data_IF_662903231304
#
_entry.id   IF_662903231304
#
_cell.length_a   1.000
_cell.length_b   1.000
_cell.length_c   1.000
_cell.angle_alpha   90.00
_cell.angle_beta   90.00
_cell.angle_gamma   90.00
#
_symmetry.space_group_name_H-M   'P 1'
#
loop_
_entity.id
_entity.type
_entity.pdbx_description
1 polymer ?
#
# COMPACT_ATOMS: atom_id res chain seq x y z
N UNK A 1 17.09 -19.12 58.13
CA UNK A 1 16.07 -20.31 56.85
C UNK A 1 18.27 -20.82 56.32
N UNK A 2 18.71 -19.56 55.51
CA UNK A 2 20.22 -19.57 55.26
C UNK A 2 21.21 -20.81 55.76
N UNK A 3 20.81 -20.18 56.79
CA UNK A 3 22.40 -20.76 58.28
C UNK A 3 21.57 -22.06 58.67
N UNK A 4 20.76 -21.93 59.09
CA UNK A 4 20.16 -23.52 59.47
C UNK A 4 20.07 -24.61 58.78
N UNK A 5 20.11 -24.24 57.37
CA UNK A 5 19.77 -25.72 56.40
C UNK A 5 20.88 -25.75 55.42
N UNK A 6 21.89 -24.95 55.47
CA UNK A 6 23.13 -25.05 54.50
C UNK A 6 22.53 -24.98 53.35
N UNK A 7 21.39 -24.37 52.95
CA UNK A 7 20.56 -23.75 51.27
C UNK A 7 21.15 -22.98 50.58
N UNK A 8 21.40 -22.61 49.49
CA UNK A 8 21.44 -21.39 48.21
C UNK A 8 20.32 -21.26 47.87
N UNK A 9 20.12 -20.19 48.26
CA UNK A 9 18.81 -19.51 47.77
C UNK A 9 19.50 -18.10 46.87
N UNK A 10 18.64 -18.32 45.57
CA UNK A 10 18.85 -17.47 44.30
C UNK A 10 17.38 -16.88 44.07
N UNK A 11 17.55 -15.42 44.05
CA UNK A 11 16.42 -14.45 44.17
C UNK A 11 16.82 -14.11 42.62
N UNK A 12 15.19 -13.92 41.86
CA UNK A 12 15.64 -13.56 40.68
C UNK A 12 14.31 -12.60 40.44
N UNK A 13 14.98 -10.99 40.02
CA UNK A 13 13.70 -10.06 40.32
C UNK A 13 13.93 -8.96 39.15
N UNK A 14 13.32 -8.52 38.49
CA UNK A 14 13.01 -7.38 37.64
C UNK A 14 12.51 -6.15 38.51
N UNK A 15 14.13 -5.09 38.89
CA UNK A 15 14.02 -4.07 39.33
C UNK A 15 12.98 -2.96 38.71
N UNK A 16 13.05 -2.81 37.32
CA UNK A 16 12.02 -1.83 36.87
C UNK A 16 10.92 -2.65 37.09
N UNK A 17 10.05 -3.48 37.60
CA UNK A 17 9.19 -3.83 37.41
C UNK A 17 8.30 -3.70 39.16
N UNK A 18 9.68 -3.31 39.83
CA UNK A 18 9.21 -3.13 41.48
C UNK A 18 8.34 -1.83 41.39
N UNK A 19 7.18 -1.91 42.22
CA UNK A 19 5.96 -0.76 42.97
C UNK A 19 7.51 -0.17 43.92
N UNK A 20 7.20 0.74 43.96
CA UNK A 20 8.36 2.11 44.64
C UNK A 20 8.51 1.73 46.07
N UNK A 21 7.54 1.65 46.85
CA UNK A 21 7.24 0.90 47.67
C UNK A 21 8.53 -0.30 47.95
N UNK A 22 8.35 -1.30 46.98
CA UNK A 22 8.62 -2.82 47.18
C UNK A 22 10.74 -2.10 47.07
N UNK A 23 11.16 -1.47 45.85
CA UNK A 23 12.13 -1.09 45.99
C UNK A 23 12.76 -0.44 46.88
N UNK A 24 12.23 0.66 47.20
CA UNK A 24 12.86 0.91 48.72
C UNK A 24 12.92 0.17 49.97
N UNK A 25 12.11 -0.58 49.95
CA UNK A 25 12.46 -1.85 51.06
C UNK A 25 14.06 -2.71 50.14
N UNK A 26 13.90 -3.36 49.35
CA UNK A 26 14.83 -3.86 48.78
C UNK A 26 16.09 -2.83 48.45
N UNK A 27 16.08 -1.70 48.27
CA UNK A 27 17.35 -0.70 48.54
C UNK A 27 17.83 -1.11 50.03
N UNK A 28 16.98 -0.66 51.21
CA UNK A 28 17.06 -0.78 52.65
C UNK A 28 17.83 -2.21 52.92
N UNK A 29 17.14 -3.15 52.43
CA UNK A 29 17.10 -4.47 53.08
C UNK A 29 18.11 -5.68 52.39
N UNK A 30 18.68 -4.84 50.88
CA UNK A 30 19.46 -5.62 50.37
C UNK A 30 20.36 -6.01 50.69
N UNK A 31 21.75 -5.42 51.54
CA UNK A 31 22.82 -5.44 51.28
C UNK A 31 22.75 -6.49 52.96
N UNK A 32 21.75 -6.70 53.37
CA UNK A 32 21.75 -7.39 54.69
C UNK A 32 21.31 -9.14 54.17
N UNK A 33 20.77 -9.24 52.95
CA UNK A 33 20.11 -10.55 52.78
C UNK A 33 20.46 -10.75 51.29
N UNK A 34 21.26 -10.00 50.71
CA UNK A 34 22.24 -10.70 49.05
C UNK A 34 23.58 -10.54 49.59
N UNK A 35 24.32 -12.05 49.26
CA UNK A 35 25.77 -12.13 49.16
C UNK A 35 26.44 -11.37 47.94
N UNK A 36 26.01 -11.49 46.79
CA UNK A 36 26.31 -11.67 45.87
C UNK A 36 25.00 -10.98 44.97
N UNK A 37 25.24 -10.08 44.07
CA UNK A 37 24.15 -9.67 43.08
C UNK A 37 24.76 -9.41 41.76
N UNK A 38 24.13 -9.99 40.44
CA UNK A 38 24.53 -10.42 39.61
C UNK A 38 23.71 -9.62 38.18
N UNK A 39 23.99 -8.56 38.21
CA UNK A 39 23.26 -8.01 36.99
C UNK A 39 23.11 -8.99 35.85
N UNK A 40 21.91 -9.38 35.11
CA UNK A 40 21.76 -10.03 34.34
C UNK A 40 21.14 -8.90 32.98
N UNK A 41 22.26 -7.98 32.09
CA UNK A 41 21.64 -7.32 31.13
C UNK A 41 22.21 -8.31 29.65
N UNK A 42 20.87 -8.34 29.20
CA UNK A 42 20.97 -9.06 27.30
C UNK A 42 21.38 -8.22 26.70
N UNK A 43 22.11 -8.32 25.53
CA UNK A 43 22.50 -7.29 24.02
C UNK A 43 21.05 -7.70 23.37
N UNK A 44 20.79 -6.90 22.66
CA UNK A 44 19.50 -7.10 21.47
C UNK A 44 19.86 -8.51 20.97
N UNK A 45 20.99 -8.23 20.24
CA UNK A 45 21.61 -9.81 19.45
C UNK A 45 21.38 -10.76 20.26
N UNK A 46 21.78 -10.71 21.90
CA UNK A 46 21.37 -12.45 22.09
C UNK A 46 20.40 -12.65 22.99
N UNK A 47 19.44 -11.37 22.48
CA UNK A 47 17.92 -11.70 23.06
C UNK A 47 17.61 -12.13 21.83
N UNK A 48 18.05 -11.92 20.60
CA UNK A 48 17.10 -12.70 18.95
C UNK A 48 17.93 -14.08 19.15
N UNK A 49 18.99 -14.34 19.34
CA UNK A 49 19.28 -15.60 19.03
C UNK A 49 19.16 -16.82 19.73
N UNK A 50 18.46 -16.15 20.85
CA UNK A 50 17.18 -16.79 21.99
C UNK A 50 15.97 -17.82 21.14
N UNK A 51 15.84 -17.34 20.67
CA UNK A 51 14.38 -16.99 19.32
C UNK A 51 14.65 -17.52 18.05
N UNK A 52 15.42 -16.65 17.40
CA UNK A 52 15.74 -16.88 15.80
C UNK A 52 17.15 -18.00 15.73
N UNK A 53 17.23 -18.90 14.68
CA UNK A 53 17.99 -19.72 14.11
C UNK A 53 19.08 -19.05 12.95
N UNK A 54 20.40 -18.57 12.83
CA UNK A 54 20.72 -17.92 11.37
C UNK A 54 20.54 -18.75 10.27
N UNK A 55 19.64 -19.90 10.24
CA UNK A 55 18.63 -20.19 8.79
C UNK A 55 17.63 -20.19 8.79
N UNK A 56 16.92 -19.05 9.93
CA UNK A 56 15.91 -18.36 9.91
C UNK A 56 15.41 -17.92 8.94
N UNK A 57 14.47 -17.99 7.35
CA UNK A 57 14.34 -16.72 6.65
C UNK A 57 14.18 -15.47 7.47
N UNK A 58 14.19 -14.32 6.70
CA UNK A 58 14.12 -12.93 7.53
C UNK A 58 14.82 -13.23 8.51
N UNK A 59 15.67 -14.02 9.05
CA UNK A 59 16.51 -13.24 10.10
C UNK A 59 17.31 -11.99 10.20
N UNK A 60 18.00 -11.78 9.05
CA UNK A 60 18.86 -10.69 8.59
C UNK A 60 18.39 -9.43 8.81
N UNK A 61 17.32 -9.17 8.27
CA UNK A 61 15.92 -8.08 8.05
C UNK A 61 15.54 -7.69 10.35
N UNK A 62 15.33 -8.96 10.33
CA UNK A 62 14.42 -9.13 11.61
C UNK A 62 16.17 -8.76 12.63
N UNK A 63 16.90 -9.35 12.71
CA UNK A 63 18.28 -9.02 13.82
C UNK A 63 18.14 -7.62 13.24
N UNK A 64 18.52 -6.74 12.55
CA UNK A 64 18.53 -5.46 11.77
C UNK A 64 17.39 -4.49 12.65
N UNK A 65 15.87 -5.04 12.51
CA UNK A 65 15.05 -4.30 13.37
C UNK A 65 15.25 -4.38 15.00
N UNK A 66 15.26 -5.39 15.27
CA UNK A 66 15.00 -6.02 16.80
C UNK A 66 16.76 -4.75 17.50
N UNK A 67 18.12 -5.01 16.81
CA UNK A 67 18.86 -4.23 17.22
C UNK A 67 18.99 -2.58 17.30
N UNK A 68 18.51 -2.02 16.05
CA UNK A 68 17.90 -1.16 15.70
C UNK A 68 16.55 -0.01 16.98
N UNK A 69 15.69 -1.09 17.19
CA UNK A 69 14.89 -0.57 18.11
C UNK A 69 15.46 -0.93 19.44
N UNK A 70 16.59 -1.46 19.65
CA UNK A 70 17.36 -1.93 21.11
C UNK A 70 15.93 -2.85 22.04
N UNK A 71 15.26 -3.83 20.99
CA UNK A 71 14.32 -4.97 21.55
C UNK A 71 15.43 -5.90 22.85
N UNK A 72 15.19 -6.08 23.56
CA UNK A 72 15.94 -6.78 24.91
C UNK A 72 15.07 -8.02 25.24
N UNK A 73 13.84 -7.84 25.14
CA UNK A 73 12.62 -8.79 25.57
C UNK A 73 12.03 -10.04 24.81
N UNK A 74 12.90 -10.97 24.79
CA UNK A 74 12.95 -12.30 24.21
C UNK A 74 10.79 -12.91 24.11
N UNK A 75 10.45 -12.13 25.09
CA UNK A 75 8.92 -12.62 25.10
C UNK A 75 8.52 -11.72 23.61
N UNK A 76 8.87 -10.09 23.33
CA UNK A 76 8.55 -9.54 22.67
C UNK A 76 8.90 -10.11 20.90
N UNK A 77 10.71 -10.82 20.78
CA UNK A 77 10.91 -11.09 20.16
C UNK A 77 10.36 -12.94 19.63
N UNK A 78 10.18 -13.57 20.51
CA UNK A 78 9.03 -14.68 20.44
C UNK A 78 7.82 -14.34 19.60
N UNK A 79 6.91 -13.40 20.46
CA UNK A 79 5.83 -12.81 19.44
C UNK A 79 6.00 -12.08 18.12
N UNK A 80 6.78 -11.78 17.61
CA UNK A 80 7.54 -11.43 16.09
C UNK A 80 7.71 -12.53 15.55
N UNK A 81 8.74 -13.72 16.05
CA UNK A 81 8.82 -14.96 15.40
C UNK A 81 7.13 -15.99 14.41
N UNK A 82 6.50 -15.66 15.82
CA UNK A 82 5.07 -16.48 15.73
C UNK A 82 4.39 -15.48 14.82
N UNK A 83 4.35 -13.79 14.21
CA UNK A 83 3.66 -13.02 13.75
C UNK A 83 3.88 -13.16 12.13
N UNK A 84 5.59 -13.07 12.83
CA UNK A 84 6.28 -13.40 10.71
C UNK A 84 5.89 -14.93 10.21
N UNK A 85 5.81 -15.52 11.16
CA UNK A 85 5.47 -17.23 9.73
C UNK A 85 4.28 -16.75 9.51
N UNK A 86 3.00 -16.24 10.22
CA UNK A 86 1.64 -15.77 9.50
C UNK A 86 2.12 -14.84 8.90
N UNK A 87 2.67 -13.46 8.36
CA UNK A 87 2.70 -12.90 7.29
C UNK A 87 4.01 -13.85 6.25
N UNK A 88 4.83 -14.81 6.68
CA UNK A 88 5.45 -15.30 5.56
C UNK A 88 4.67 -15.78 4.11
N UNK A 89 3.65 -16.48 3.80
CA UNK A 89 2.79 -16.60 3.06
C UNK A 89 3.12 -15.54 1.95
N UNK A 90 2.67 -13.96 2.41
CA UNK A 90 1.93 -13.05 1.62
C UNK A 90 3.28 -11.99 1.30
N UNK A 91 4.72 -12.37 1.52
CA UNK A 91 5.81 -12.13 1.04
C UNK A 91 7.02 -12.90 0.11
N UNK A 92 6.19 -14.18 -0.31
CA UNK A 92 7.29 -15.34 -0.85
C UNK A 92 7.48 -14.82 -2.21
N UNK A 93 6.92 -13.81 -2.81
CA UNK A 93 6.24 -13.42 -4.11
C UNK A 93 6.93 -12.18 -4.49
N UNK A 94 6.74 -11.64 -3.36
CA UNK A 94 7.31 -9.68 -3.14
C UNK A 94 8.35 -9.55 -3.57
N UNK A 95 9.01 -7.84 -3.81
CA UNK A 95 10.31 -7.16 -3.92
C UNK A 95 10.88 -7.44 -2.41
N UNK A 96 11.98 -7.63 -2.72
CA UNK A 96 13.20 -7.52 -1.48
C UNK A 96 13.08 -6.22 -0.25
N UNK A 97 12.83 -5.39 -1.18
CA UNK A 97 12.39 -3.87 -0.67
C UNK A 97 11.10 -3.96 -0.19
N UNK A 98 9.66 -4.16 -0.27
CA UNK A 98 8.45 -4.51 -0.38
C UNK A 98 8.54 -5.89 1.16
N UNK A 99 8.62 -6.97 0.93
CA UNK A 99 9.50 -7.62 2.43
C UNK A 99 10.01 -6.91 3.38
N UNK A 100 10.99 -6.18 2.96
CA UNK A 100 12.05 -5.60 4.23
C UNK A 100 11.21 -4.66 4.74
N UNK A 101 9.94 -3.96 4.44
CA UNK A 101 9.32 -2.79 4.80
C UNK A 101 8.28 -3.46 5.91
N UNK A 102 7.54 -4.42 5.17
CA UNK A 102 6.26 -4.96 6.19
C UNK A 102 7.44 -5.60 7.25
N UNK A 103 8.21 -6.39 7.44
CA UNK A 103 9.27 -7.05 9.00
C UNK A 103 9.38 -5.63 9.70
N UNK A 104 10.09 -4.71 8.67
CA UNK A 104 10.28 -3.47 9.40
C UNK A 104 9.13 -2.88 10.20
N UNK A 105 8.28 -2.81 9.78
CA UNK A 105 7.06 -2.59 10.03
C UNK A 105 5.97 -3.38 11.22
N UNK A 106 6.15 -4.62 10.64
CA UNK A 106 5.74 -5.17 11.68
C UNK A 106 6.37 -5.35 13.38
N UNK A 107 7.83 -5.26 13.32
CA UNK A 107 8.63 -5.27 14.05
C UNK A 107 8.67 -4.14 15.49
N UNK A 108 8.07 -2.76 14.38
CA UNK A 108 7.98 -1.67 15.35
C UNK A 108 6.63 -1.22 15.77
N UNK A 109 5.53 -2.41 15.71
CA UNK A 109 4.13 -2.70 15.82
C UNK A 109 4.17 -3.51 16.78
N UNK A 110 4.79 -4.84 17.09
CA UNK A 110 5.15 -5.29 18.02
C UNK A 110 5.76 -5.17 19.24
N UNK A 111 6.45 -4.04 19.29
CA UNK A 111 7.86 -3.87 20.20
C UNK A 111 6.75 -2.50 20.75
N UNK A 112 6.29 -1.59 19.84
CA UNK A 112 5.06 -0.55 20.23
C UNK A 112 3.70 -1.16 21.17
N UNK A 113 3.30 -2.05 20.71
CA UNK A 113 2.18 -3.10 21.38
C UNK A 113 2.31 -3.55 22.76
N UNK A 114 3.44 -4.04 22.66
CA UNK A 114 4.09 -4.93 24.03
C UNK A 114 5.10 -4.55 24.90
N UNK A 115 5.69 -3.60 24.49
CA UNK A 115 6.69 -3.09 25.07
C UNK A 115 6.31 -2.04 26.34
N UNK A 116 6.56 -2.51 27.54
CA UNK A 116 5.74 -2.02 28.65
C UNK A 116 7.13 -1.05 28.77
N UNK A 117 8.55 -0.49 28.30
CA UNK A 117 9.50 0.38 28.19
C UNK A 117 9.28 1.80 28.06
N UNK A 118 9.40 2.97 28.97
CA UNK A 118 9.04 4.09 28.23
C UNK A 118 9.66 4.36 27.36
N UNK A 119 10.69 4.00 26.61
CA UNK A 119 11.24 4.15 25.58
C UNK A 119 10.61 3.71 24.36
N UNK A 120 9.80 2.88 24.44
CA UNK A 120 8.93 2.60 23.38
C UNK A 120 7.24 3.78 22.91
N UNK A 121 7.28 4.04 22.03
CA UNK A 121 6.29 4.53 21.60
C UNK A 121 5.15 3.94 21.76
N UNK A 122 3.90 4.61 22.01
CA UNK A 122 2.44 3.90 21.89
C UNK A 122 2.02 3.57 20.31
N UNK A 123 0.83 3.08 20.20
CA UNK A 123 0.58 2.46 19.11
C UNK A 123 -0.32 4.36 18.37
N UNK A 124 -1.04 5.40 19.47
CA UNK A 124 -1.57 6.37 19.44
C UNK A 124 -0.27 7.50 19.28
N UNK A 125 0.81 7.07 19.58
CA UNK A 125 2.03 8.03 19.42
C UNK A 125 2.92 7.90 17.76
N UNK A 126 2.58 6.27 17.52
CA UNK A 126 2.47 6.38 15.92
C UNK A 126 1.77 6.85 15.02
N UNK A 127 0.47 6.81 15.52
CA UNK A 127 -0.42 7.79 14.62
C UNK A 127 -0.59 8.98 14.47
N UNK A 128 -0.43 9.38 15.75
CA UNK A 128 0.24 10.99 15.42
C UNK A 128 1.40 11.72 15.27
N UNK A 129 2.75 11.00 14.66
CA UNK A 129 3.61 11.16 14.49
C UNK A 129 4.24 12.83 13.60
N UNK A 130 2.94 12.71 12.72
CA UNK A 130 3.05 13.34 11.10
C UNK A 130 2.72 15.00 12.33
N UNK A 131 1.58 14.64 13.44
CA UNK A 131 1.26 15.83 14.25
C UNK A 131 2.26 16.31 14.97
N UNK A 132 3.05 15.51 15.32
CA UNK A 132 4.43 16.54 16.05
C UNK A 132 5.99 16.76 15.30
N UNK A 133 5.52 15.93 14.27
CA UNK A 133 6.92 16.74 13.11
C UNK A 133 6.96 18.17 13.08
N UNK A 134 6.03 18.91 13.48
CA UNK A 134 6.13 20.53 13.40
C UNK A 134 6.29 21.30 14.99
N UNK A 135 6.28 20.17 15.76
CA UNK A 135 6.31 20.78 17.32
C UNK A 135 7.52 19.86 17.44
N UNK A 136 8.57 20.18 17.24
CA UNK A 136 10.25 20.00 17.18
C UNK A 136 10.79 19.92 18.83
N UNK A 137 9.81 20.40 19.59
CA UNK A 137 10.69 20.77 21.33
C UNK A 137 9.93 19.99 22.24
N UNK A 138 8.83 18.86 21.91
CA UNK A 138 8.21 17.90 22.66
C UNK A 138 8.28 16.54 22.18
N UNK A 139 8.65 16.31 21.36
CA UNK A 139 8.97 14.54 21.19
C UNK A 139 10.11 13.83 21.76
N UNK A 140 9.45 13.15 22.12
CA UNK A 140 10.26 12.16 23.26
C UNK A 140 11.61 11.19 22.66
N UNK A 141 11.78 10.73 23.83
CA UNK A 141 13.69 9.70 23.01
C UNK A 141 13.58 9.16 21.94
N UNK A 142 12.17 8.68 21.85
CA UNK A 142 11.86 7.56 20.29
C UNK A 142 11.66 8.63 19.17
N UNK A 143 11.66 9.35 19.70
CA UNK A 143 10.75 9.81 17.99
C UNK A 143 12.49 10.55 17.13
N UNK A 144 13.84 10.38 17.95
CA UNK A 144 15.32 10.33 17.26
C UNK A 144 15.39 8.93 16.88
N UNK A 145 15.10 7.70 17.62
CA UNK A 145 14.91 6.38 17.16
C UNK A 145 13.97 6.29 15.77
N UNK A 146 12.55 6.76 15.81
CA UNK A 146 12.23 6.42 14.85
C UNK A 146 12.59 7.34 13.35
N UNK A 147 12.88 7.92 13.47
CA UNK A 147 14.00 8.68 12.14
C UNK A 147 14.58 8.00 11.87
N UNK A 148 15.47 7.72 12.62
CA UNK A 148 16.48 6.71 12.23
C UNK A 148 16.46 5.32 11.92
N UNK A 149 15.15 5.19 12.27
CA UNK A 149 14.13 3.48 11.99
C UNK A 149 13.75 3.81 10.39
N UNK A 150 14.08 5.25 9.76
CA UNK A 150 13.23 5.22 9.03
C UNK A 150 11.63 5.52 8.72
N UNK A 151 11.00 5.19 9.97
CA UNK A 151 9.83 4.95 10.12
C UNK A 151 9.05 6.41 9.75
N UNK A 152 7.82 7.06 8.91
CA UNK A 152 7.77 8.01 8.10
C UNK A 152 6.08 8.38 8.77
N UNK A 153 5.40 7.40 8.31
CA UNK A 153 3.63 7.91 9.07
C UNK A 153 2.90 6.10 8.99
N UNK A 154 2.19 6.48 9.96
CA UNK A 154 1.09 5.27 10.10
C UNK A 154 -0.05 5.14 9.08
N UNK A 155 -0.16 4.15 8.15
CA UNK A 155 -0.80 3.80 7.20
C UNK A 155 -0.88 2.55 6.76
N UNK A 156 -2.27 2.09 5.78
CA UNK A 156 -2.94 1.17 5.56
C UNK A 156 -2.25 -0.28 6.27
N UNK A 157 -1.04 -0.36 5.77
CA UNK A 157 -0.22 -1.37 6.21
C UNK A 157 -0.15 -1.73 7.87
N UNK A 158 0.13 -0.46 8.59
CA UNK A 158 0.07 -0.58 9.81
C UNK A 158 -1.02 -0.84 10.32
N UNK A 159 -2.58 -0.42 9.90
CA UNK A 159 -3.68 -0.97 10.66
C UNK A 159 -3.80 -2.70 10.31
N UNK A 160 -3.44 -3.24 9.08
CA UNK A 160 -3.45 -4.54 8.88
C UNK A 160 -2.76 -4.86 9.95
N UNK A 161 -1.10 -4.66 9.94
CA UNK A 161 -0.36 -5.42 10.73
C UNK A 161 -0.96 -5.15 12.57
N UNK A 162 -1.73 -4.18 12.44
CA UNK A 162 -1.54 -4.17 13.99
C UNK A 162 -3.03 -4.86 14.24
N UNK A 163 -3.61 -5.19 13.26
CA UNK A 163 -5.00 -6.36 13.45
C UNK A 163 -4.55 -7.43 13.73
N UNK A 164 -3.34 -7.80 12.74
CA UNK A 164 -2.91 -9.01 13.02
C UNK A 164 -1.92 -9.36 14.93
N UNK A 165 -1.49 -8.03 14.96
CA UNK A 165 -1.25 -8.40 16.49
C UNK A 165 -2.26 -8.72 17.98
N UNK A 166 -3.36 -7.73 17.14
CA UNK A 166 -4.56 -7.54 18.13
C UNK A 166 -5.08 -9.26 18.42
N UNK A 167 -5.40 -9.43 17.13
CA UNK A 167 -6.64 -10.54 17.02
C UNK A 167 -5.90 -11.94 16.28
N UNK A 168 -4.27 -11.79 16.11
CA UNK A 168 -4.04 -12.84 16.11
C UNK A 168 -4.33 -13.39 14.51
N UNK A 169 -4.97 -13.24 13.63
CA UNK A 169 -4.96 -13.92 12.30
C UNK A 169 -5.39 -12.81 11.00
N UNK A 170 -5.08 -12.51 9.89
CA UNK A 170 -5.31 -11.75 9.00
C UNK A 170 -6.81 -12.44 7.79
N UNK A 171 -6.99 -11.25 7.47
CA UNK A 171 -8.00 -11.17 5.98
C UNK A 171 -7.01 -10.87 4.97
N UNK A 172 -6.97 -12.60 4.05
CA UNK A 172 -6.25 -12.71 3.16
C UNK A 172 -6.53 -11.65 2.21
N UNK A 173 -7.60 -11.19 1.63
CA UNK A 173 -7.98 -10.51 1.12
C UNK A 173 -7.30 -8.98 1.35
N UNK A 174 -6.91 -8.63 2.39
CA UNK A 174 -6.38 -7.12 2.98
C UNK A 174 -5.07 -7.16 3.13
N UNK A 175 -4.52 -7.76 3.57
CA UNK A 175 -3.15 -8.29 3.87
C UNK A 175 -2.66 -7.93 2.44
N UNK A 176 -3.16 -8.87 1.02
CA UNK A 176 -2.67 -9.09 -0.09
C UNK A 176 -2.64 -7.87 -0.84
N UNK A 177 -3.79 -7.15 -0.64
CA UNK A 177 -4.06 -5.52 -1.79
C UNK A 177 -2.88 -4.45 -1.05
N UNK A 178 -2.40 -4.81 0.49
CA UNK A 178 -1.51 -3.94 0.83
C UNK A 178 0.46 -4.28 0.56
N UNK A 179 0.45 -5.65 0.36
CA UNK A 179 1.36 -6.24 -0.02
C UNK A 179 1.78 -5.81 -1.97
N UNK A 180 0.52 -6.23 -2.42
CA UNK A 180 0.62 -5.92 -4.06
C UNK A 180 0.79 -4.47 -4.07
N UNK A 181 0.23 -3.36 -3.65
CA UNK A 181 0.51 -2.10 -3.72
C UNK A 181 1.86 -1.42 -3.39
N UNK A 182 2.42 -1.86 -1.93
CA UNK A 182 3.40 -1.73 -1.63
C UNK A 182 4.88 -1.89 -2.87
N UNK A 183 4.41 -3.75 -3.03
CA UNK A 183 5.63 -3.56 -4.52
C UNK A 183 5.12 -3.29 -5.60
N UNK A 184 3.96 -2.50 -6.04
CA UNK A 184 4.03 -1.70 -7.06
C UNK A 184 5.03 -0.27 -7.10
N UNK A 185 4.01 -0.07 -5.53
CA UNK A 185 5.44 0.98 -5.22
C UNK A 185 6.69 1.23 -4.98
N UNK A 186 7.27 -0.27 -4.64
CA UNK A 186 8.87 -0.62 -4.38
C UNK A 186 9.32 -1.10 -6.20
N UNK A 187 8.81 -1.40 -7.33
CA UNK A 187 9.05 -1.44 -8.61
C UNK A 187 8.97 -0.39 -9.37
N UNK A 188 8.02 0.94 -8.93
CA UNK A 188 8.09 2.33 -9.32
C UNK A 188 9.63 2.96 -9.14
N UNK A 189 9.67 2.42 -7.22
CA UNK A 189 10.78 3.70 -7.56
C UNK A 189 12.01 2.74 -7.51
N UNK A 190 12.31 1.39 -7.95
CA UNK A 190 13.09 1.43 -8.55
C UNK A 190 13.57 0.94 -9.83
N UNK A 191 12.62 1.38 -10.80
CA UNK A 191 12.90 1.89 -12.03
C UNK A 191 12.83 3.39 -12.30
N UNK A 192 12.32 4.38 -11.51
CA UNK A 192 12.70 5.61 -11.13
C UNK A 192 14.48 5.85 -10.77
N UNK A 193 14.84 5.23 -9.77
CA UNK A 193 16.50 5.03 -9.52
C UNK A 193 17.08 4.79 -10.68
N UNK A 194 16.78 3.16 -11.42
CA UNK A 194 17.43 2.83 -12.65
C UNK A 194 17.55 3.89 -13.64
N UNK A 195 16.66 4.81 -13.94
CA UNK A 195 16.50 5.90 -15.00
C UNK A 195 17.46 6.92 -14.35
N UNK A 196 17.11 7.16 -13.21
CA UNK A 196 18.34 8.44 -12.55
C UNK A 196 19.67 8.09 -12.50
N UNK A 197 20.26 6.72 -12.29
CA UNK A 197 21.52 6.39 -12.58
C UNK A 197 22.12 6.39 -13.79
N UNK A 198 21.26 5.86 -14.85
CA UNK A 198 21.44 6.67 -16.25
C UNK A 198 21.72 8.05 -16.88
N UNK A 199 21.15 8.73 -16.40
CA UNK A 199 20.76 9.95 -16.24
C UNK A 199 22.41 11.01 -15.57
N UNK A 200 22.63 10.15 -14.63
CA UNK A 200 23.87 10.68 -13.53
C UNK A 200 25.23 10.68 -14.41
N UNK A 201 25.17 8.91 -15.08
CA UNK A 201 26.29 9.33 -16.08
C UNK A 201 26.41 10.76 -17.00
N UNK A 202 24.99 10.82 -18.09
CA UNK A 202 25.05 12.23 -18.55
C UNK A 202 25.27 13.08 -18.02
N UNK A 203 24.98 13.47 -16.86
CA UNK A 203 25.94 14.76 -15.97
C UNK A 203 26.75 14.91 -15.24
N UNK A 204 27.34 13.91 -15.06
CA UNK A 204 28.48 13.39 -14.50
C UNK A 204 29.81 13.37 -15.14
N UNK A 205 29.50 13.28 -16.65
CA UNK A 205 30.78 13.63 -17.55
C UNK A 205 30.57 14.06 -18.86
N UNK A 206 32.11 14.80 -18.98
CA UNK A 206 31.74 15.19 -20.45
C UNK A 206 32.59 14.56 -21.60
N UNK A 207 32.26 12.82 -21.10
CA UNK A 207 33.16 12.13 -22.22
C UNK A 207 32.78 11.80 -23.71
N UNK A 208 33.50 11.36 -24.49
CA UNK A 208 32.43 10.95 -26.03
C UNK A 208 32.12 10.09 -25.80
N UNK A 209 31.49 9.10 -25.14
CA UNK A 209 30.69 7.79 -24.69
C UNK A 209 28.93 7.77 -25.41
N UNK A 210 29.05 8.53 -26.29
CA UNK A 210 27.54 8.61 -27.24
C UNK A 210 26.70 7.86 -27.20
N UNK A 211 27.65 6.55 -27.80
CA UNK A 211 26.92 5.19 -28.04
C UNK A 211 27.05 4.62 -26.92
N UNK A 212 27.64 4.54 -26.02
CA UNK A 212 27.40 3.44 -24.46
C UNK A 212 26.80 4.02 -24.10
N UNK A 213 26.40 5.49 -23.75
CA UNK A 213 25.22 6.29 -22.88
C UNK A 213 24.02 6.03 -23.83
N UNK A 214 23.59 6.03 -24.49
CA UNK A 214 22.45 5.66 -25.68
C UNK A 214 21.99 4.20 -25.53
N UNK A 215 22.91 3.24 -25.39
CA UNK A 215 22.63 1.73 -25.23
C UNK A 215 22.15 1.66 -23.65
N UNK A 216 22.85 2.65 -22.64
CA UNK A 216 22.67 2.23 -21.24
C UNK A 216 21.24 2.33 -21.21
N UNK A 217 20.80 4.08 -21.92
CA UNK A 217 19.64 4.72 -21.55
C UNK A 217 18.24 3.58 -22.64
N UNK A 218 18.48 2.84 -23.31
CA UNK A 218 17.95 2.47 -23.80
C UNK A 218 17.83 1.10 -23.15
N UNK A 219 18.52 0.13 -22.51
CA UNK A 219 18.41 -0.91 -21.45
C UNK A 219 17.79 -0.06 -20.52
N UNK A 220 18.04 0.77 -20.12
CA UNK A 220 17.23 1.16 -18.55
C UNK A 220 15.85 1.47 -18.85
N UNK A 221 15.29 1.91 -20.19
CA UNK A 221 13.90 2.17 -20.87
C UNK A 221 13.42 0.91 -20.61
N UNK A 222 13.86 -0.27 -21.56
CA UNK A 222 13.44 -1.37 -21.92
C UNK A 222 13.08 -2.65 -20.24
N UNK A 223 14.38 -2.05 -19.51
CA UNK A 223 13.66 -3.01 -18.11
C UNK A 223 12.62 -2.07 -17.16
N UNK A 224 12.27 -1.28 -17.68
CA UNK A 224 11.89 -0.17 -16.47
C UNK A 224 10.31 -0.01 -17.51
N UNK A 225 10.03 -0.72 -18.31
CA UNK A 225 8.73 -0.53 -19.40
C UNK A 225 7.48 -0.26 -18.51
N UNK A 226 7.43 -1.10 -17.35
CA UNK A 226 6.04 -1.43 -16.79
C UNK A 226 5.63 -0.17 -16.04
N UNK A 227 6.59 0.11 -15.70
CA UNK A 227 6.63 1.46 -14.02
C UNK A 227 7.21 2.52 -14.59
N UNK A 228 7.77 2.95 -16.33
CA UNK A 228 8.12 4.04 -16.83
C UNK A 228 7.09 5.09 -16.41
N UNK A 229 6.99 6.15 -15.91
CA UNK A 229 6.36 7.56 -16.61
C UNK A 229 6.83 7.92 -17.94
N UNK A 230 5.34 8.28 -18.87
CA UNK A 230 5.17 8.68 -19.79
C UNK A 230 6.28 9.77 -19.78
N UNK A 231 6.38 11.17 -19.19
CA UNK A 231 7.17 12.07 -18.87
C UNK A 231 8.64 11.52 -19.20
N UNK A 232 9.13 10.01 -18.29
CA UNK A 232 10.47 9.75 -18.50
C UNK A 232 11.05 9.41 -19.68
N UNK A 233 9.82 8.88 -20.24
CA UNK A 233 10.17 8.26 -21.97
C UNK A 233 10.17 9.44 -22.78
N UNK A 234 9.30 10.43 -22.64
CA UNK A 234 9.65 11.18 -23.52
C UNK A 234 10.76 11.91 -23.88
N UNK A 235 11.24 12.24 -22.21
CA UNK A 235 12.79 12.86 -22.28
C UNK A 235 13.49 11.71 -23.03
N UNK A 236 13.83 10.45 -22.44
CA UNK A 236 14.49 9.24 -23.34
C UNK A 236 14.08 9.33 -24.51
N UNK A 237 13.53 9.63 -24.95
CA UNK A 237 12.89 9.70 -26.68
C UNK A 237 13.62 10.64 -27.60
N UNK A 238 13.19 11.90 -26.41
CA UNK A 238 13.97 12.92 -26.77
C UNK A 238 15.63 13.29 -27.59
N UNK A 239 15.94 11.97 -26.33
CA UNK A 239 17.63 12.84 -26.41
C UNK A 239 17.80 11.57 -27.14
N UNK A 240 17.26 9.81 -27.01
CA UNK A 240 17.68 9.18 -28.50
C UNK A 240 18.26 9.81 -29.65
N UNK A 241 16.56 10.55 -30.13
CA UNK A 241 16.31 11.29 -31.48
C UNK A 241 17.59 12.55 -31.43
N UNK A 242 17.81 12.88 -29.99
CA UNK A 242 18.93 13.88 -30.20
C UNK A 242 20.71 13.35 -31.02
N UNK A 243 20.26 12.19 -30.34
CA UNK A 243 21.69 10.89 -30.69
C UNK A 243 22.14 10.86 -31.88
N UNK A 244 20.92 10.68 -32.87
CA UNK A 244 20.55 9.88 -33.81
C UNK A 244 20.17 8.84 -34.10
N UNK A 245 19.24 8.13 -32.63
CA UNK A 245 18.86 6.95 -32.32
C UNK A 245 17.27 7.00 -32.66
N UNK A 246 17.06 7.57 -33.80
CA UNK A 246 15.67 7.53 -34.26
C UNK A 246 14.86 6.16 -34.03
N UNK A 247 15.68 5.29 -34.82
CA UNK A 247 14.58 4.20 -34.81
C UNK A 247 14.97 3.27 -33.11
N UNK A 248 15.69 3.49 -32.35
CA UNK A 248 15.38 2.92 -31.22
C UNK A 248 14.70 3.74 -30.51
N UNK A 249 13.84 5.16 -30.60
CA UNK A 249 13.15 6.08 -30.16
C UNK A 249 11.84 5.24 -30.33
N UNK A 250 11.81 5.24 -31.84
CA UNK A 250 10.36 4.70 -32.36
C UNK A 250 9.93 2.99 -31.91
N UNK A 251 10.99 2.28 -31.28
CA UNK A 251 10.92 1.10 -30.98
C UNK A 251 10.08 0.63 -29.28
N UNK A 252 10.81 2.12 -29.08
CA UNK A 252 10.87 2.40 -27.29
C UNK A 252 9.28 2.68 -26.96
N UNK A 253 8.64 3.58 -28.47
CA UNK A 253 7.30 4.23 -28.23
C UNK A 253 6.46 3.26 -28.39
N UNK A 254 6.77 2.38 -29.31
CA UNK A 254 6.27 0.75 -29.83
C UNK A 254 5.87 -0.06 -28.62
N UNK A 255 6.79 -0.31 -28.00
CA UNK A 255 7.06 -1.00 -26.56
C UNK A 255 6.33 -0.62 -25.88
N UNK A 256 6.04 0.67 -25.27
CA UNK A 256 5.47 1.25 -24.39
C UNK A 256 3.99 1.12 -24.60
N UNK A 257 3.26 1.60 -25.76
CA UNK A 257 2.36 1.31 -25.83
C UNK A 257 1.89 0.17 -26.61
N UNK A 258 2.03 -0.81 -26.59
CA UNK A 258 1.74 -2.37 -26.37
C UNK A 258 1.88 -2.69 -25.39
N UNK A 259 2.91 -2.54 -24.61
CA UNK A 259 3.17 -3.23 -22.97
C UNK A 259 2.04 -2.52 -22.09
N UNK A 260 1.45 -1.32 -22.45
CA UNK A 260 0.05 -0.82 -22.12
C UNK A 260 -1.15 -0.92 -22.64
N UNK A 261 -1.16 -1.89 -23.57
CA UNK A 261 -2.73 -1.83 -24.42
C UNK A 261 -3.75 -2.43 -23.55
N UNK A 262 -4.84 -1.31 -23.32
CA UNK A 262 -6.17 -1.78 -22.65
C UNK A 262 -5.94 -1.15 -21.50
N UNK A 263 -4.60 -0.23 -20.75
CA UNK A 263 -4.37 0.24 -19.64
C UNK A 263 -4.81 2.01 -19.92
N UNK A 264 -5.91 2.66 -19.52
CA UNK A 264 -5.77 4.06 -20.21
C UNK A 264 -5.24 4.49 -18.99
N UNK A 265 -4.89 4.39 -17.86
CA UNK A 265 -4.41 5.69 -16.66
C UNK A 265 -2.98 5.45 -17.10
N UNK A 266 -2.16 4.77 -17.57
CA UNK A 266 -0.64 4.77 -17.95
C UNK A 266 -0.68 5.25 -19.13
N UNK A 267 -1.36 5.35 -20.29
CA UNK A 267 -1.43 5.68 -21.42
C UNK A 267 -2.19 7.19 -21.25
N UNK A 268 -3.09 7.62 -20.25
CA UNK A 268 -3.66 8.88 -20.45
C UNK A 268 -2.79 10.24 -20.03
N UNK A 269 -2.68 11.01 -21.06
CA UNK A 269 -2.45 12.41 -21.06
C UNK A 269 -2.99 13.07 -19.84
N UNK A 270 -3.89 13.17 -19.66
CA UNK A 270 -4.93 14.54 -19.08
C UNK A 270 -4.62 14.58 -17.74
N UNK A 271 -3.96 13.57 -16.89
CA UNK A 271 -3.13 14.17 -15.30
C UNK A 271 -1.99 14.92 -15.38
N UNK A 272 -1.02 14.55 -17.10
CA UNK A 272 0.12 15.39 -17.26
C UNK A 272 -0.14 16.72 -17.52
N UNK A 273 -1.21 17.13 -17.89
CA UNK A 273 -1.62 18.23 -18.57
C UNK A 273 -1.13 19.61 -17.66
N UNK A 274 -0.92 19.56 -16.12
CA UNK A 274 -0.86 20.66 -15.38
C UNK A 274 0.44 21.23 -15.75
N UNK A 275 0.77 21.27 -16.96
CA UNK A 275 1.68 22.28 -17.77
C UNK A 275 3.15 21.90 -18.32
N UNK A 276 2.99 20.59 -18.65
CA UNK A 276 3.87 20.04 -19.40
C UNK A 276 3.41 19.27 -20.46
N UNK A 277 3.14 19.53 -21.50
CA UNK A 277 2.92 18.41 -22.56
C UNK A 277 4.02 17.75 -23.21
N UNK A 278 3.96 16.67 -23.43
CA UNK A 278 5.06 15.36 -24.47
C UNK A 278 5.34 15.85 -25.68
N UNK A 279 6.46 16.06 -25.53
CA UNK A 279 7.45 17.01 -26.21
C UNK A 279 7.47 16.79 -27.87
N UNK A 280 8.18 15.26 -28.01
CA UNK A 280 7.75 14.03 -29.02
C UNK A 280 6.41 13.79 -29.64
N UNK A 281 6.59 14.32 -31.12
CA UNK A 281 5.41 14.29 -31.31
C UNK A 281 4.38 12.76 -31.83
N UNK A 282 5.36 12.21 -32.30
CA UNK A 282 5.11 10.68 -32.42
C UNK A 282 4.66 9.89 -31.08
N UNK A 283 5.51 9.81 -30.24
CA UNK A 283 5.03 9.48 -28.74
C UNK A 283 3.81 9.88 -28.74
N UNK A 284 2.84 11.66 -28.60
CA UNK A 284 1.93 11.76 -28.32
C UNK A 284 0.84 11.43 -29.40
N UNK A 285 1.04 11.13 -30.52
CA UNK A 285 0.26 10.55 -31.52
C UNK A 285 -0.40 9.85 -30.83
N UNK A 286 0.90 8.49 -30.53
CA UNK A 286 0.42 7.09 -30.87
C UNK A 286 -0.43 6.99 -29.30
N UNK A 287 0.09 7.27 -28.29
CA UNK A 287 -0.73 7.41 -26.76
C UNK A 287 -2.33 8.16 -27.64
N UNK A 288 -2.54 8.93 -27.89
CA UNK A 288 -3.64 9.35 -28.49
C UNK A 288 -4.75 8.49 -28.92
N UNK A 289 -4.09 8.29 -29.78
CA UNK A 289 -4.16 6.69 -30.92
C UNK A 289 -4.99 5.35 -29.99
N UNK A 290 -4.01 5.24 -29.18
CA UNK A 290 -4.33 3.83 -27.78
C UNK A 290 -4.99 4.54 -26.72
N UNK A 291 -5.31 5.73 -26.79
CA UNK A 291 -6.49 5.40 -25.30
C UNK A 291 -7.65 5.84 -26.11
N UNK A 292 -7.54 6.83 -27.68
CA UNK A 292 -9.24 6.39 -28.18
C UNK A 292 -9.62 5.31 -28.69
N UNK A 293 -8.47 4.07 -29.14
CA UNK A 293 -8.94 2.89 -29.16
C UNK A 293 -9.43 1.80 -28.14
N UNK A 294 -9.12 2.45 -26.65
CA UNK A 294 -9.64 1.75 -25.10
C UNK A 294 -10.92 2.65 -25.05
N UNK A 295 -11.00 3.91 -25.76
CA UNK A 295 -12.19 4.72 -25.43
C UNK A 295 -13.46 4.24 -26.41
N UNK A 296 -13.21 3.67 -27.75
CA UNK A 296 -13.82 3.49 -28.67
C UNK A 296 -14.15 1.89 -28.19
N UNK A 297 -13.58 1.08 -27.69
CA UNK A 297 -13.94 -0.70 -27.74
C UNK A 297 -14.44 -0.77 -26.14
N UNK A 298 -14.39 0.65 -24.97
CA UNK A 298 -15.49 0.85 -23.94
C UNK A 298 -16.53 -0.02 -23.75
N UNK A 299 -17.14 -0.77 -23.16
CA UNK A 299 -18.10 -1.30 -22.52
C UNK A 299 -19.06 -0.76 -21.46
N UNK A 300 -20.01 -0.65 -21.26
CA UNK A 300 -21.14 -0.46 -20.00
C UNK A 300 -20.62 -1.70 -18.98
N UNK A 301 -20.15 -2.77 -18.70
CA UNK A 301 -19.75 -3.83 -18.08
C UNK A 301 -18.87 -3.38 -17.37
N UNK A 302 -17.69 -3.26 -18.50
CA UNK A 302 -16.19 -2.85 -18.01
C UNK A 302 -16.03 -1.54 -17.42
N UNK A 303 -16.47 -0.63 -17.54
CA UNK A 303 -16.92 0.44 -17.11
C UNK A 303 -17.68 0.56 -15.30
N UNK A 304 -18.75 -0.45 -15.33
CA UNK A 304 -19.18 -0.35 -14.41
C UNK A 304 -18.73 -1.45 -13.47
N UNK A 305 -17.96 -2.29 -13.70
CA UNK A 305 -17.01 -3.10 -13.22
C UNK A 305 -16.09 -2.24 -12.31
N UNK A 306 -15.46 -1.17 -13.21
CA UNK A 306 -14.37 -0.49 -12.70
C UNK A 306 -15.13 0.35 -11.56
N UNK A 307 -15.50 1.53 -11.70
CA UNK A 307 -16.25 2.22 -10.89
C UNK A 307 -17.39 1.38 -9.62
N UNK A 308 -17.24 0.17 -9.24
CA UNK A 308 -18.29 -0.01 -8.52
C UNK A 308 -17.58 -1.14 -7.79
N UNK A 309 -16.27 -1.40 -8.25
CA UNK A 309 -14.93 -2.15 -7.71
C UNK A 309 -13.85 -1.10 -6.59
N UNK A 310 -14.66 0.46 -6.86
CA UNK A 310 -13.47 0.99 -5.96
C UNK A 310 -11.71 0.94 -6.51
N UNK A 311 -11.73 0.83 -7.53
CA UNK A 311 -10.21 0.89 -8.46
C UNK A 311 -10.29 1.82 -8.76
N UNK A 312 -9.40 2.36 -9.24
CA UNK A 312 -9.06 3.98 -9.45
C UNK A 312 -10.00 4.16 -10.53
N UNK A 313 -10.91 4.78 -10.92
CA UNK A 313 -11.79 5.25 -11.76
C UNK A 313 -11.47 6.74 -11.84
N UNK A 314 -11.62 7.41 -13.16
CA UNK A 314 -11.98 8.68 -13.76
C UNK A 314 -13.23 9.35 -14.33
N UNK A 315 -13.06 10.42 -14.59
CA UNK A 315 -14.44 11.46 -15.09
C UNK A 315 -14.79 10.71 -16.64
N UNK A 316 -13.57 9.97 -17.05
CA UNK A 316 -14.01 8.97 -18.20
C UNK A 316 -14.80 8.32 -17.88
N UNK A 317 -15.07 7.20 -17.12
CA UNK A 317 -15.82 6.24 -16.89
C UNK A 317 -17.26 6.40 -16.64
N UNK A 318 -17.63 8.18 -15.78
CA UNK A 318 -18.75 8.39 -15.17
C UNK A 318 -19.20 8.88 -16.44
N UNK A 319 -18.36 9.88 -17.56
CA UNK A 319 -19.03 10.33 -18.72
C UNK A 319 -19.23 9.02 -19.45
N UNK A 320 -18.86 8.59 -19.73
CA UNK A 320 -19.23 6.90 -20.77
C UNK A 320 -20.53 6.65 -20.25
N UNK A 321 -20.69 6.10 -19.05
CA UNK A 321 -21.99 5.81 -18.19
C UNK A 321 -22.88 6.26 -17.92
N UNK A 322 -22.46 7.80 -18.69
CA UNK A 322 -23.65 8.85 -18.15
C UNK A 322 -24.42 8.99 -19.51
N UNK A 323 -23.50 8.44 -21.01
CA UNK A 323 -24.28 8.22 -22.47
C UNK A 323 -24.58 7.26 -22.50
N UNK A 324 -24.51 6.16 -22.00
CA UNK A 324 -24.77 4.67 -21.88
C UNK A 324 -26.45 4.68 -21.68
N UNK A 325 -27.13 4.00 -22.84
CA UNK A 325 -28.50 3.60 -22.64
C UNK A 325 -29.05 2.77 -21.76
N UNK A 326 -30.24 2.97 -21.29
CA UNK A 326 -30.72 1.62 -20.29
C UNK A 326 -30.70 0.49 -20.73
N UNK A 327 -30.57 0.36 -21.58
CA UNK A 327 -30.65 -0.93 -22.44
C UNK A 327 -29.70 -1.85 -22.12
N UNK A 328 -28.20 -0.87 -21.81
CA UNK A 328 -27.06 -1.54 -21.66
C UNK A 328 -26.90 -2.00 -20.13
N UNK A 329 -27.56 -1.20 -19.43
CA UNK A 329 -27.61 -1.48 -17.95
C UNK A 329 -28.40 -2.61 -17.94
N UNK A 330 -29.96 -2.83 -18.51
CA UNK A 330 -30.46 -4.02 -18.33
C UNK A 330 -29.58 -5.18 -18.63
N UNK A 331 -29.11 -5.07 -19.25
CA UNK A 331 -28.09 -6.48 -20.16
C UNK A 331 -27.49 -6.59 -18.90
N UNK A 332 -26.44 -5.63 -18.46
CA UNK A 332 -25.19 -5.84 -17.51
C UNK A 332 -25.81 -6.49 -16.49
N UNK A 333 -26.74 -5.41 -15.68
CA UNK A 333 -27.62 -6.33 -14.57
C UNK A 333 -27.98 -7.38 -14.51
N UNK A 334 -28.53 -8.10 -16.25
CA UNK A 334 -29.17 -9.38 -16.12
C UNK A 334 -28.09 -10.18 -16.27
N UNK A 335 -27.22 -10.07 -17.19
CA UNK A 335 -25.56 -10.95 -17.15
C UNK A 335 -24.88 -10.86 -15.28
N UNK A 336 -24.67 -10.10 -14.63
CA UNK A 336 -24.11 -9.79 -13.60
C UNK A 336 -23.82 -10.89 -12.46
N UNK A 337 -23.75 -11.26 -11.78
CA UNK A 337 -23.85 -11.77 -10.73
C UNK A 337 -23.46 -11.95 -8.98
N UNK A 338 -23.91 -12.52 -7.95
CA UNK A 338 -23.44 -12.08 -7.08
C UNK A 338 -22.80 -11.02 -6.37
N UNK A 339 -21.43 -10.63 -6.01
CA UNK A 339 -21.05 -9.38 -5.33
C UNK A 339 -20.92 -8.51 -6.26
N UNK A 340 -20.79 -8.80 -8.06
CA UNK A 340 -20.67 -7.74 -9.01
C UNK A 340 -22.00 -6.55 -9.01
N UNK A 341 -22.77 -7.80 -9.41
CA UNK A 341 -24.43 -7.26 -9.38
C UNK A 341 -24.28 -6.42 -8.39
N UNK A 342 -24.06 -6.98 -7.28
CA UNK A 342 -24.53 -5.58 -5.92
C UNK A 342 -24.43 -4.76 -5.83
N UNK A 343 -22.73 -4.69 -6.19
CA UNK A 343 -21.69 -3.44 -6.16
C UNK A 343 -22.11 -2.48 -7.19
N UNK A 344 -22.29 -2.97 -8.55
CA UNK A 344 -22.92 -1.75 -9.65
C UNK A 344 -23.99 -1.67 -8.98
N UNK A 345 -24.91 -2.09 -8.76
CA UNK A 345 -26.43 -1.77 -8.52
C UNK A 345 -26.31 -0.73 -7.24
N UNK A 346 -25.77 -0.93 -6.57
CA UNK A 346 -25.24 -0.19 -4.91
C UNK A 346 -25.07 1.21 -5.86
N UNK A 347 -23.92 1.25 -6.93
CA UNK A 347 -22.96 2.22 -6.96
C UNK A 347 -23.84 3.19 -7.53
N UNK A 348 -24.77 2.89 -8.87
CA UNK A 348 -25.69 3.32 -9.70
C UNK A 348 -26.55 3.54 -8.59
N UNK A 349 -27.45 3.31 -7.51
CA UNK A 349 -28.21 3.86 -6.83
C UNK A 349 -28.14 5.07 -5.81
N UNK A 350 -26.39 5.15 -5.68
CA UNK A 350 -26.14 6.00 -4.69
C UNK A 350 -25.18 7.42 -5.75
N UNK A 351 -25.21 7.42 -6.77
CA UNK A 351 -24.97 8.24 -7.56
C UNK A 351 -26.21 9.69 -7.53
N UNK A 352 -27.53 9.09 -7.58
CA UNK A 352 -28.31 10.28 -7.32
C UNK A 352 -28.10 10.76 -6.12
N UNK A 353 -27.88 10.54 -5.10
CA UNK A 353 -27.07 11.08 -3.56
C UNK A 353 -26.25 12.22 -3.85
N UNK A 354 -25.21 12.14 -5.28
CA UNK A 354 -23.92 13.33 -5.31
C UNK A 354 -24.67 14.74 -5.97
N UNK A 355 -25.17 15.77 -5.17
CA UNK A 355 -25.55 16.80 -5.43
C UNK A 355 -24.53 17.94 -5.20
N UNK A 356 -23.32 17.36 -4.54
CA UNK A 356 -22.48 17.90 -4.45
C UNK A 356 -21.47 18.64 -5.22
N UNK A 357 -20.71 17.96 -6.45
CA UNK A 357 -19.42 18.33 -6.67
C UNK A 357 -19.86 18.47 -8.26
N UNK A 358 -19.78 19.56 -9.08
CA UNK A 358 -19.71 19.76 -10.36
C UNK A 358 -20.25 18.59 -11.65
N UNK A 359 -20.19 17.52 -11.07
CA UNK A 359 -20.76 16.77 -12.08
C UNK A 359 -22.02 16.27 -12.20
N UNK A 360 -22.69 16.29 -11.52
CA UNK A 360 -24.31 16.08 -10.85
C UNK A 360 -24.87 15.84 -11.89
N UNK A 361 -24.95 16.64 -13.21
CA UNK A 361 -26.11 16.02 -14.67
C UNK A 361 -25.47 14.78 -14.67
N UNK A 362 -23.88 14.34 -14.72
CA UNK A 362 -23.69 12.82 -15.21
C UNK A 362 -23.93 11.95 -14.50
N UNK A 363 -24.20 12.17 -13.04
CA UNK A 363 -24.46 11.03 -11.92
C UNK A 363 -25.82 11.50 -12.45
N UNK A 364 -26.58 12.37 -12.58
CA UNK A 364 -28.31 12.01 -12.20
C UNK A 364 -28.89 11.47 -13.69
N UNK A 365 -27.90 11.28 -14.68
CA UNK A 365 -28.38 10.52 -16.04
C UNK A 365 -27.96 9.02 -15.95
N UNK A 366 -26.36 8.69 -14.94
CA UNK A 366 -26.64 7.39 -15.00
C UNK A 366 -27.85 6.83 -13.54
N UNK A 367 -28.06 7.56 -12.89
CA UNK A 367 -28.80 7.24 -11.78
C UNK A 367 -30.18 6.88 -12.58
N UNK A 368 -30.85 7.94 -13.47
CA UNK A 368 -31.97 7.73 -14.03
C UNK A 368 -32.17 5.97 -14.92
N UNK A 369 -30.88 6.24 -15.65
CA UNK A 369 -30.93 5.03 -16.83
C UNK A 369 -30.67 3.92 -15.63
N UNK A 370 -30.19 4.07 -15.02
CA UNK A 370 -30.23 2.69 -13.91
C UNK A 370 -31.53 1.95 -13.14
N UNK A 371 -32.48 3.34 -12.94
CA UNK A 371 -33.72 2.70 -12.58
C UNK A 371 -34.37 2.57 -13.41
N UNK A 372 -34.08 3.11 -14.62
CA UNK A 372 -35.38 2.42 -15.94
C UNK A 372 -35.16 1.27 -16.08
N UNK A 373 -33.53 0.62 -15.89
CA UNK A 373 -33.43 -0.45 -16.16
C UNK A 373 -33.69 -1.36 -15.32
N UNK A 374 -33.47 -1.21 -14.23
CA UNK A 374 -34.53 -1.64 -13.14
C UNK A 374 -35.92 -1.94 -12.27
N UNK A 375 -36.30 -1.25 -12.98
CA UNK A 375 -37.83 -1.10 -13.26
C UNK A 375 -38.18 -2.24 -14.13
N UNK A 376 -37.87 -2.01 -15.68
CA UNK A 376 -38.18 -2.92 -16.35
C UNK A 376 -37.70 -4.47 -15.99
N UNK A 377 -36.62 -4.94 -15.01
CA UNK A 377 -36.21 -6.04 -14.50
C UNK A 377 -37.38 -6.41 -13.05
N UNK A 378 -37.71 -5.58 -12.18
CA UNK A 378 -39.34 -5.19 -11.63
C UNK A 378 -40.58 -6.44 -12.53
N UNK A 379 -40.56 -5.60 -13.74
CA UNK A 379 -41.72 -5.81 -14.16
C UNK A 379 -42.11 -7.00 -14.70
N UNK A 380 -40.69 -7.97 -14.68
CA UNK A 380 -40.99 -9.23 -15.09
C UNK A 380 -40.80 -10.45 -14.07
N UNK A 381 -40.90 -10.30 -13.18
CA UNK A 381 -41.53 -11.09 -12.07
C UNK A 381 -41.48 -10.07 -10.46
N UNK A 382 -42.46 -10.99 -9.85
CA UNK A 382 -42.62 -11.12 -8.50
C UNK A 382 -41.31 -11.10 -7.62
N UNK A 383 -40.86 -12.30 -7.65
CA UNK A 383 -39.48 -12.30 -7.53
C UNK A 383 -38.40 -11.42 -7.56
N UNK A 384 -38.14 -10.44 -8.36
CA UNK A 384 -37.08 -9.07 -8.87
C UNK A 384 -37.56 -8.32 -8.06
N UNK A 385 -39.04 -8.02 -8.29
CA UNK A 385 -39.83 -6.81 -6.98
C UNK A 385 -39.35 -6.95 -5.55
N UNK A 386 -39.46 -8.17 -5.30
CA UNK A 386 -38.57 -8.81 -3.69
C UNK A 386 -37.66 -8.37 -3.47
N UNK A 387 -36.81 -8.93 -4.44
CA UNK A 387 -35.32 -8.51 -4.48
C UNK A 387 -34.88 -6.85 -4.41
N UNK A 388 -35.02 -6.13 -4.88
CA UNK A 388 -35.00 -4.78 -5.74
C UNK A 388 -35.68 -4.28 -4.00
N UNK A 389 -36.36 -4.16 -3.80
CA UNK A 389 -37.04 -3.71 -2.25
C UNK A 389 -36.26 -4.13 -1.44
N UNK A 390 -35.97 -5.38 -1.15
CA UNK A 390 -35.28 -6.46 -0.14
C UNK A 390 -33.52 -6.21 0.14
N UNK A 391 -33.23 -6.09 -0.97
CA UNK A 391 -31.88 -6.33 -1.38
C UNK A 391 -30.71 -5.27 -1.31
N UNK A 392 -31.68 -3.56 -2.15
CA UNK A 392 -31.42 -2.53 -3.06
C UNK A 392 -32.20 -1.57 -1.91
N UNK A 393 -33.21 -1.64 -1.14
CA UNK A 393 -34.07 -0.84 -0.42
C UNK A 393 -35.04 0.28 -2.13
N UNK A 394 -35.02 -0.12 -3.17
CA UNK A 394 -35.71 0.35 -3.83
C UNK A 394 -37.12 0.12 -3.59
N UNK A 395 -37.83 1.40 -3.58
CA UNK A 395 -39.07 1.48 -3.31
C UNK A 395 -39.95 1.62 -4.47
N UNK A 396 -40.92 0.50 -5.11
CA UNK A 396 -41.54 0.18 -6.24
C UNK A 396 -42.74 1.94 -6.74
N UNK A 397 -42.84 2.76 -5.87
CA UNK A 397 -43.02 4.10 -6.08
C UNK A 397 -42.37 5.00 -6.74
N UNK A 398 -40.97 4.32 -6.40
CA UNK A 398 -39.90 5.47 -7.11
C UNK A 398 -39.66 5.27 -8.34
N UNK A 399 -39.85 3.60 -8.48
CA UNK A 399 -39.96 2.85 -9.92
C UNK A 399 -40.70 3.29 -11.33
N UNK A 400 -41.83 3.93 -10.93
CA UNK A 400 -43.14 4.39 -11.73
C UNK A 400 -43.14 6.05 -11.74
N UNK A 401 -42.27 6.85 -11.29
CA UNK A 401 -41.99 8.06 -11.52
C UNK A 401 -41.30 8.68 -12.37
N UNK A 402 -40.51 7.29 -13.11
CA UNK A 402 -39.15 7.37 -14.08
C UNK A 402 -39.81 7.63 -15.56
N UNK A 403 -41.63 7.72 -15.93
CA UNK A 403 -42.25 7.55 -17.17
C UNK A 403 -41.97 9.99 -17.88
#
# INVERSE_FOLDING_TARGET
MKEERSCQVVLILNEDALKKDAREEFETYGEKLVDIEVEFKRSPDDAFGCVFDDDDEFSSVLSGSVSQLEIRNVRIIQRLKRLTRKLKPYLEECEPQTERSALETLTLLVWSYYGEDTRSPSIEDLKDVYALAGLAEESGEWSQLLRNYGYGTFGELDSVLLSLIKRGYLTDEEIQRQIDRIDEESRDQEASSRLRATWDIYHGSFGDDKEEFADELIQAVDDTLDYISVRNLDNAVEMLRTLGREKDADRLIDAYVKRHEGNAEKLDLSEMMRGQDVTDPQLRDELNEAVQEIEDSKTVSEALRRVSSGQSWGGSDVSFLSQASSEEYYDFFKSAQGKELRDAVKWCLRTGQFTETGSDEEYEAIHHKAMEALSRIADESKLNQIRLSKIYGVEMDELETTD
#
